data_IF_693665059299
#
_entry.id   IF_693665059299
#
_cell.length_a   1.000
_cell.length_b   1.000
_cell.length_c   1.000
_cell.angle_alpha   90.00
_cell.angle_beta   90.00
_cell.angle_gamma   90.00
#
_symmetry.space_group_name_H-M   'P 1'
#
loop_
_entity.id
_entity.type
_entity.pdbx_description
1 polymer ?
#
# COMPACT_ATOMS: atom_id res chain seq x y z
N UNK A 1 -17.13 -30.91 -21.02
CA UNK A 1 -15.98 -31.24 -20.45
C UNK A 1 -14.49 -30.10 -20.71
N UNK A 2 -14.94 -29.39 -21.79
CA UNK A 2 -14.11 -28.37 -22.86
C UNK A 2 -14.03 -27.08 -22.10
N UNK A 3 -14.97 -26.55 -21.22
CA UNK A 3 -14.66 -25.30 -21.17
C UNK A 3 -14.47 -24.75 -19.69
N UNK A 4 -14.07 -25.62 -18.75
CA UNK A 4 -13.14 -25.35 -17.44
C UNK A 4 -11.98 -25.33 -17.64
N UNK A 5 -11.02 -25.80 -18.46
CA UNK A 5 -9.94 -25.67 -18.60
C UNK A 5 -8.99 -24.19 -19.20
N UNK A 6 -10.20 -23.76 -20.53
CA UNK A 6 -9.75 -22.71 -20.56
C UNK A 6 -9.95 -21.37 -20.19
N UNK A 7 -10.79 -21.46 -18.31
CA UNK A 7 -10.61 -20.36 -18.09
C UNK A 7 -9.66 -20.31 -16.94
N UNK A 8 -9.09 -21.49 -16.60
CA UNK A 8 -8.00 -21.39 -15.75
C UNK A 8 -6.95 -21.04 -16.41
N UNK A 9 -6.62 -21.39 -18.05
CA UNK A 9 -5.16 -20.64 -18.44
C UNK A 9 -5.56 -19.66 -18.86
N UNK A 10 -7.01 -18.85 -19.04
CA UNK A 10 -6.59 -17.67 -18.99
C UNK A 10 -6.72 -16.31 -17.84
N UNK A 11 -7.53 -17.04 -16.80
CA UNK A 11 -6.94 -16.51 -15.71
C UNK A 11 -5.28 -16.52 -15.29
N UNK A 12 -4.37 -17.86 -15.43
CA UNK A 12 -2.85 -17.52 -15.69
C UNK A 12 -2.07 -16.49 -16.36
N UNK A 13 -2.52 -16.70 -17.53
CA UNK A 13 -1.93 -15.75 -18.66
C UNK A 13 -1.84 -14.17 -18.33
N UNK A 14 -3.31 -14.02 -18.05
CA UNK A 14 -3.31 -12.35 -17.74
C UNK A 14 -2.88 -11.70 -16.41
N UNK A 15 -2.55 -12.94 -15.33
CA UNK A 15 -1.53 -12.65 -14.41
C UNK A 15 -0.49 -12.43 -14.66
N UNK A 16 0.23 -13.41 -15.14
CA UNK A 16 1.78 -13.37 -15.86
C UNK A 16 1.93 -11.97 -16.43
N UNK A 17 1.28 -11.29 -17.30
CA UNK A 17 1.19 -10.38 -18.06
C UNK A 17 1.06 -9.13 -16.93
N UNK A 18 0.26 -8.92 -16.53
CA UNK A 18 -0.11 -7.70 -15.47
C UNK A 18 1.11 -7.62 -14.43
N UNK A 19 1.82 -9.14 -13.88
CA UNK A 19 2.97 -9.11 -13.23
C UNK A 19 4.34 -8.15 -14.21
N UNK A 20 4.25 -8.72 -15.28
CA UNK A 20 5.24 -8.23 -15.50
C UNK A 20 5.21 -6.82 -16.07
N UNK A 21 4.25 -6.11 -16.35
CA UNK A 21 4.00 -4.87 -16.20
C UNK A 21 4.16 -4.13 -15.24
N UNK A 22 3.73 -4.88 -14.02
CA UNK A 22 3.83 -4.09 -12.60
C UNK A 22 5.43 -4.39 -12.68
N UNK A 23 6.60 -4.89 -12.81
CA UNK A 23 7.57 -4.82 -12.71
C UNK A 23 8.11 -3.95 -13.48
N UNK A 24 8.48 -3.75 -14.99
CA UNK A 24 8.67 -2.87 -15.80
C UNK A 24 8.15 -1.31 -15.26
N UNK A 25 6.76 -0.95 -14.95
CA UNK A 25 5.93 0.03 -15.10
C UNK A 25 6.75 0.45 -13.73
N UNK A 26 6.79 -0.02 -12.28
CA UNK A 26 7.46 0.64 -11.31
C UNK A 26 8.80 0.84 -11.38
N UNK A 27 9.38 -0.55 -12.10
CA UNK A 27 10.93 -0.06 -11.83
C UNK A 27 11.23 1.46 -12.82
N UNK A 28 10.79 2.22 -14.00
CA UNK A 28 11.01 2.97 -14.58
C UNK A 28 10.37 3.90 -13.85
N UNK A 29 9.51 4.45 -12.77
CA UNK A 29 9.28 5.35 -12.81
C UNK A 29 10.11 5.58 -11.07
N UNK A 30 10.22 4.62 -10.21
CA UNK A 30 10.54 4.87 -8.88
C UNK A 30 11.99 5.81 -8.77
N UNK A 31 12.73 6.20 -9.33
CA UNK A 31 13.54 6.84 -9.60
C UNK A 31 12.99 8.54 -8.98
N UNK A 32 11.94 8.69 -9.86
CA UNK A 32 11.63 9.95 -9.93
C UNK A 32 10.03 10.29 -8.71
N UNK A 33 9.82 9.01 -8.76
CA UNK A 33 8.61 8.81 -7.65
C UNK A 33 9.15 8.82 -5.99
N UNK A 34 10.77 8.23 -5.64
CA UNK A 34 10.96 8.68 -4.53
C UNK A 34 11.28 10.48 -4.19
N UNK A 35 12.05 11.18 -5.48
CA UNK A 35 12.18 12.69 -5.28
C UNK A 35 10.66 13.27 -4.93
N UNK A 36 9.33 12.94 -5.89
CA UNK A 36 8.36 13.70 -6.24
C UNK A 36 8.05 13.32 -4.65
N UNK A 37 8.25 12.09 -3.63
CA UNK A 37 7.43 11.63 -2.70
C UNK A 37 8.38 12.46 -1.21
N UNK A 38 9.68 12.75 -1.68
CA UNK A 38 10.46 13.63 -0.51
C UNK A 38 9.79 14.67 -0.65
N UNK A 39 9.54 15.64 -1.53
CA UNK A 39 8.54 17.09 -2.00
C UNK A 39 7.57 17.48 -1.97
N UNK A 40 7.05 16.48 -1.78
CA UNK A 40 5.34 16.56 -2.04
C UNK A 40 4.78 16.44 -0.33
N UNK A 41 4.18 18.10 -0.44
CA UNK A 41 3.34 17.58 1.02
C UNK A 41 2.58 16.68 1.36
N UNK A 42 1.72 16.28 0.08
CA UNK A 42 0.67 14.94 0.49
C UNK A 42 1.41 13.72 0.72
N UNK A 43 2.17 13.14 -0.24
CA UNK A 43 2.97 12.12 0.02
C UNK A 43 3.73 12.06 1.48
N UNK A 44 4.38 13.42 2.15
CA UNK A 44 4.93 13.45 2.96
C UNK A 44 3.89 12.99 4.68
N UNK A 45 2.53 13.81 4.28
CA UNK A 45 1.84 13.77 5.44
C UNK A 45 0.94 12.18 5.15
N UNK A 46 1.02 11.53 3.75
CA UNK A 46 0.54 10.04 3.81
C UNK A 46 1.29 9.46 4.69
N UNK A 47 2.36 9.66 4.29
CA UNK A 47 3.70 8.12 4.84
C UNK A 47 3.28 8.88 6.55
N UNK A 48 3.49 9.89 6.83
CA UNK A 48 3.50 10.69 8.20
C UNK A 48 2.57 9.83 9.10
N UNK A 49 1.66 9.81 8.96
CA UNK A 49 -0.40 9.18 9.07
C UNK A 49 0.08 7.26 9.60
N UNK A 50 0.21 7.06 8.14
CA UNK A 50 0.68 5.55 7.91
C UNK A 50 1.78 5.10 8.89
N UNK A 51 2.72 5.71 8.84
CA UNK A 51 3.95 5.58 10.14
C UNK A 51 3.89 5.23 11.39
N UNK A 52 3.06 6.33 11.50
CA UNK A 52 2.44 6.86 12.90
C UNK A 52 1.26 5.69 13.64
N UNK A 53 0.43 4.78 12.11
CA UNK A 53 -0.11 3.68 12.09
C UNK A 53 0.62 2.49 12.92
N UNK A 54 1.54 2.37 12.30
CA UNK A 54 2.50 1.66 12.33
C UNK A 54 2.99 0.77 13.99
N UNK A 55 3.54 2.43 14.25
CA UNK A 55 3.90 2.50 15.71
C UNK A 55 3.61 2.38 16.98
N UNK A 56 1.77 3.07 16.42
CA UNK A 56 0.91 2.75 17.86
C UNK A 56 1.43 1.12 17.80
N UNK A 57 1.40 -0.04 17.14
CA UNK A 57 0.98 -1.15 17.23
C UNK A 57 2.50 -2.04 17.74
N UNK A 58 3.83 -1.33 17.36
CA UNK A 58 5.01 -1.75 17.10
C UNK A 58 6.27 -0.90 17.99
N UNK A 59 6.59 -1.63 18.41
CA UNK A 59 7.66 -0.87 19.46
C UNK A 59 8.85 -0.89 19.22
N UNK A 60 9.58 -0.11 18.76
CA UNK A 60 11.30 -0.17 18.56
C UNK A 60 11.90 -1.44 18.79
N UNK A 61 12.77 -2.28 17.98
CA UNK A 61 13.42 -3.17 18.51
C UNK A 61 12.10 -4.59 17.64
N UNK A 62 11.39 -4.34 17.38
CA UNK A 62 10.34 -5.19 16.41
C UNK A 62 10.71 -5.58 15.20
N UNK A 63 10.41 -6.46 14.67
CA UNK A 63 10.89 -7.37 13.23
C UNK A 63 9.67 -6.84 12.43
N UNK A 64 9.23 -5.97 11.26
CA UNK A 64 8.83 -5.86 10.48
C UNK A 64 8.88 -6.01 8.96
N UNK A 65 7.77 -6.69 8.17
CA UNK A 65 8.03 -6.86 7.37
C UNK A 65 7.30 -5.88 6.08
N UNK A 66 7.92 -5.08 5.45
CA UNK A 66 7.42 -4.40 3.85
C UNK A 66 6.79 -4.72 2.82
N UNK A 67 5.64 -5.09 2.73
CA UNK A 67 5.50 -5.53 1.01
C UNK A 67 5.38 -4.39 0.42
N UNK A 68 5.53 -4.47 -1.11
CA UNK A 68 5.93 -3.61 -2.09
C UNK A 68 6.72 -2.11 -1.77
N UNK A 69 8.06 -2.73 -1.11
CA UNK A 69 8.91 -1.36 -0.29
C UNK A 69 9.47 -0.51 -1.47
N UNK A 70 9.60 -0.40 -2.80
CA UNK A 70 9.66 0.20 -3.73
C UNK A 70 11.34 0.87 -3.12
N UNK A 71 11.44 1.80 -3.00
CA UNK A 71 12.85 2.23 -2.70
C UNK A 71 13.41 2.32 -1.68
N UNK A 72 12.66 1.99 -0.72
CA UNK A 72 12.70 1.39 0.76
C UNK A 72 12.38 2.74 1.45
N UNK A 73 12.10 4.11 1.25
CA UNK A 73 11.87 4.78 2.41
C UNK A 73 11.13 4.96 3.32
N UNK A 74 10.36 4.27 3.58
CA UNK A 74 9.67 3.34 4.80
C UNK A 74 10.64 2.44 5.86
N UNK A 75 11.11 1.78 5.11
CA UNK A 75 12.68 0.55 5.51
C UNK A 75 13.27 1.69 6.19
N UNK A 76 13.97 2.66 5.40
CA UNK A 76 14.54 3.28 6.37
C UNK A 76 14.37 4.33 7.56
N UNK A 77 13.15 5.12 7.09
CA UNK A 77 12.73 5.48 8.41
C UNK A 77 12.34 4.49 9.53
N UNK A 78 11.76 3.43 9.60
CA UNK A 78 11.37 2.72 10.71
C UNK A 78 13.40 1.93 10.94
N UNK A 79 14.07 1.59 10.74
CA UNK A 79 14.93 1.05 11.07
C UNK A 79 16.07 2.39 11.28
N UNK A 80 15.79 3.72 11.18
CA UNK A 80 16.91 4.44 11.51
C UNK A 80 15.67 4.71 12.90
N UNK A 81 14.51 4.21 13.21
CA UNK A 81 13.81 4.68 14.51
C UNK A 81 13.87 3.22 15.08
N UNK A 82 15.09 2.44 15.18
CA UNK A 82 15.49 0.87 15.47
C UNK A 82 14.16 -0.18 15.58
N UNK A 83 13.56 0.35 14.82
CA UNK A 83 13.22 -1.53 13.91
C UNK A 83 14.36 -2.15 13.00
N UNK A 84 13.32 -3.64 13.05
CA UNK A 84 14.66 -4.51 12.32
C UNK A 84 13.30 -4.84 10.79
N UNK A 85 14.20 -4.19 10.02
CA UNK A 85 13.14 -4.15 8.54
C UNK A 85 13.72 -5.05 7.17
N UNK A 86 12.31 -6.09 7.14
CA UNK A 86 12.77 -6.85 5.88
C UNK A 86 11.69 -5.99 4.96
N UNK A 87 12.55 -5.50 4.02
CA UNK A 87 11.84 -4.94 2.40
C UNK A 87 11.51 -5.88 1.60
N UNK A 88 10.25 -6.11 0.70
CA UNK A 88 10.00 -6.92 -0.27
C UNK A 88 9.46 -6.22 -1.41
N UNK A 89 10.22 -6.88 -3.03
CA UNK A 89 9.85 -5.95 -4.43
C UNK A 89 9.77 -6.86 -5.27
N UNK A 90 9.17 -6.87 -6.58
CA UNK A 90 9.44 -7.89 -7.49
C UNK A 90 9.87 -6.37 -8.53
N UNK A 91 9.94 -5.35 -8.23
CA UNK A 91 10.73 -4.34 -9.80
C UNK A 91 12.22 -4.15 -9.53
N UNK A 92 12.67 -4.36 -10.89
CA UNK A 92 14.28 -4.32 -10.49
C UNK A 92 14.97 -3.13 -9.80
N UNK A 93 14.50 -1.94 -10.17
CA UNK A 93 14.77 -0.72 -9.73
C UNK A 93 14.81 -0.29 -7.85
N UNK A 94 13.78 -1.16 -7.48
CA UNK A 94 13.52 -1.17 -5.99
C UNK A 94 14.65 -2.05 -5.35
N UNK A 95 15.31 -3.11 -6.19
CA UNK A 95 16.36 -3.39 -5.65
C UNK A 95 17.85 -2.72 -5.24
N UNK A 96 17.92 -2.12 -6.67
CA UNK A 96 19.17 -1.00 -6.94
C UNK A 96 18.80 0.24 -5.68
N UNK A 97 17.99 0.85 -5.28
CA UNK A 97 17.60 1.65 -4.74
C UNK A 97 17.43 1.65 -3.05
N UNK A 98 17.15 0.35 -2.83
CA UNK A 98 17.05 -0.30 -1.40
C UNK A 98 18.06 -0.52 -1.37
N UNK A 99 19.28 -1.41 -1.45
CA UNK A 99 20.21 -1.42 -1.71
C UNK A 99 21.52 -0.28 -1.35
N UNK A 100 21.10 1.10 -2.05
CA UNK A 100 21.80 2.05 -2.16
C UNK A 100 21.60 2.42 -0.61
N UNK A 101 20.58 2.76 0.09
CA UNK A 101 20.01 2.94 1.21
C UNK A 101 20.90 2.00 2.42
N UNK A 102 21.19 0.88 2.48
CA UNK A 102 21.76 -0.25 3.10
C UNK A 102 23.05 0.13 3.22
N UNK A 103 23.71 0.49 1.65
CA UNK A 103 25.00 0.70 1.61
C UNK A 103 25.57 1.94 2.37
N UNK A 104 24.50 2.95 2.33
CA UNK A 104 24.58 4.38 2.78
C UNK A 104 24.24 3.92 4.48
N UNK A 105 24.15 3.55 4.90
CA UNK A 105 23.67 3.22 6.48
C UNK A 105 23.69 1.59 7.26
N UNK A 106 24.83 1.20 7.03
CA UNK A 106 25.43 -0.26 7.47
C UNK A 106 24.95 -0.87 8.77
N UNK A 107 24.57 0.64 9.70
CA UNK A 107 24.45 0.21 11.41
C UNK A 107 22.71 0.25 11.02
N UNK A 108 22.31 0.23 10.48
CA UNK A 108 20.55 0.08 10.53
C UNK A 108 20.43 -1.47 9.77
N UNK A 109 19.36 -2.11 10.77
CA UNK A 109 18.67 -3.20 10.46
C UNK A 109 18.00 -3.10 9.04
N UNK A 110 18.11 -3.17 8.10
CA UNK A 110 17.86 -3.02 7.11
C UNK A 110 18.57 -4.14 5.86
N UNK A 111 16.83 -5.25 5.56
CA UNK A 111 17.49 -6.23 4.57
C UNK A 111 16.45 -5.65 3.26
N UNK A 112 16.82 -6.19 2.40
CA UNK A 112 16.16 -6.81 0.85
C UNK A 112 15.61 -8.11 0.19
N UNK A 113 14.90 -8.45 -0.27
CA UNK A 113 14.54 -9.51 -0.89
C UNK A 113 13.33 -9.16 -2.05
N UNK A 114 13.94 -9.44 -3.22
CA UNK A 114 13.18 -9.96 -4.57
C UNK A 114 12.00 -11.01 -4.26
N UNK A 115 11.24 -10.98 -3.50
CA UNK A 115 9.99 -11.37 -3.71
C UNK A 115 8.56 -10.28 -3.66
N UNK A 116 7.95 -11.22 -4.94
CA UNK A 116 6.72 -10.84 -4.84
C UNK A 116 5.49 -11.33 -3.60
N UNK A 117 4.55 -10.66 -3.46
CA UNK A 117 3.56 -10.16 -2.00
C UNK A 117 2.69 -11.52 -2.68
N UNK A 118 2.91 -12.04 -3.30
CA UNK A 118 1.88 -13.02 -3.73
C UNK A 118 3.16 -14.88 -3.52
N UNK A 119 4.16 -14.32 -3.39
CA UNK A 119 5.15 -15.78 -3.02
C UNK A 119 5.68 -15.41 -1.76
N UNK A 120 5.10 -15.15 -1.07
CA UNK A 120 5.66 -14.67 0.37
C UNK A 120 6.18 -15.94 1.32
N UNK A 121 5.59 -17.40 0.98
CA UNK A 121 6.55 -18.11 1.41
C UNK A 121 7.49 -18.76 1.27
N UNK A 122 8.34 -17.89 0.19
CA UNK A 122 9.57 -17.80 0.06
C UNK A 122 10.26 -17.36 1.31
N UNK A 123 9.07 -16.67 2.42
CA UNK A 123 9.84 -16.72 3.57
C UNK A 123 9.93 -17.19 4.51
N UNK A 124 9.32 -18.80 3.97
CA UNK A 124 9.29 -19.58 5.11
C UNK A 124 10.14 -19.50 6.59
N UNK A 125 10.01 -20.01 7.46
CA UNK A 125 10.80 -19.64 8.73
C UNK A 125 11.08 -18.56 9.33
N UNK A 126 10.23 -17.10 8.48
CA UNK A 126 11.22 -16.24 9.28
C UNK A 126 9.61 -15.68 10.14
N UNK A 127 9.85 -14.95 10.88
CA UNK A 127 8.83 -14.15 12.19
C UNK A 127 8.56 -12.61 11.94
N UNK A 128 7.60 -11.91 11.88
CA UNK A 128 7.78 -10.59 12.22
C UNK A 128 6.62 -10.40 13.69
N UNK A 129 6.78 -9.04 13.37
CA UNK A 129 6.06 -8.22 14.67
C UNK A 129 4.63 -7.40 13.71
N UNK A 130 4.91 -7.15 13.06
CA UNK A 130 4.66 -6.54 11.94
C UNK A 130 4.50 -6.50 10.77
N UNK A 131 3.49 -7.05 9.90
CA UNK A 131 3.65 -6.76 8.07
C UNK A 131 2.62 -5.51 8.02
N UNK A 132 3.39 -4.92 6.70
CA UNK A 132 2.79 -3.69 6.41
C UNK A 132 2.99 -2.93 5.21
N UNK A 133 2.04 -2.78 3.95
CA UNK A 133 1.92 -2.45 2.92
C UNK A 133 1.50 -0.88 2.54
N UNK A 134 2.42 0.24 2.03
CA UNK A 134 1.86 1.72 2.20
C UNK A 134 1.62 1.90 0.82
N UNK A 135 0.79 3.32 0.54
CA UNK A 135 0.64 3.16 -0.99
C UNK A 135 0.28 2.61 -1.88
N UNK A 136 -0.76 1.67 -1.22
CA UNK A 136 -1.61 1.22 -2.22
C UNK A 136 -1.09 0.22 -2.83
N UNK A 137 -0.17 -0.42 -3.30
CA UNK A 137 0.28 -1.41 -3.92
C UNK A 137 0.06 -2.74 -4.26
N UNK A 138 -1.06 -3.34 -2.66
CA UNK A 138 -2.10 -4.16 -2.65
C UNK A 138 -3.13 -4.04 -3.63
N UNK A 139 -3.59 -2.94 -4.26
CA UNK A 139 -4.35 -2.71 -5.81
C UNK A 139 -4.26 -2.80 -6.61
N UNK A 140 -3.02 -3.49 -6.95
CA UNK A 140 -2.46 -4.04 -8.00
C UNK A 140 -2.85 -5.91 -8.46
N UNK A 141 -3.28 -6.27 -7.15
CA UNK A 141 -3.86 -7.31 -7.67
C UNK A 141 -5.47 -7.91 -6.52
N UNK A 142 -5.91 -8.87 -7.19
CA UNK A 142 -7.33 -9.48 -6.72
C UNK A 142 -7.12 -10.51 -5.47
N UNK A 143 -5.87 -10.97 -5.74
CA UNK A 143 -5.87 -12.43 -5.26
C UNK A 143 -5.19 -12.13 -3.58
N UNK A 144 -6.09 -11.53 -3.26
CA UNK A 144 -6.01 -11.29 -1.18
C UNK A 144 -6.19 -12.23 -0.34
N UNK A 145 -7.18 -13.46 -0.93
CA UNK A 145 -7.52 -14.35 -0.14
C UNK A 145 -5.87 -15.36 -0.02
N UNK A 146 -4.99 -15.23 -1.49
CA UNK A 146 -3.39 -16.10 -1.65
C UNK A 146 -2.77 -15.12 -0.48
N UNK A 147 -2.77 -13.99 -0.73
CA UNK A 147 -1.68 -13.23 -0.15
C UNK A 147 -1.73 -13.60 1.30
N UNK A 148 -2.96 -12.94 1.75
CA UNK A 148 -3.00 -13.12 3.55
C UNK A 148 -2.80 -14.00 3.74
N UNK A 149 -3.72 -15.68 2.92
CA UNK A 149 -3.21 -16.98 3.91
C UNK A 149 -1.51 -17.00 4.52
N UNK A 150 -0.79 -16.46 3.65
CA UNK A 150 0.29 -16.58 4.13
C UNK A 150 0.79 -15.56 5.44
N UNK A 151 -0.02 -14.61 5.60
CA UNK A 151 0.36 -13.83 7.11
C UNK A 151 0.62 -14.38 7.81
N UNK A 152 -0.57 -15.23 8.44
CA UNK A 152 -0.28 -15.71 10.10
C UNK A 152 0.78 -17.07 9.72
N UNK A 153 1.46 -17.46 8.65
CA UNK A 153 2.56 -18.16 8.73
C UNK A 153 3.98 -17.19 9.24
N UNK A 154 3.65 -16.07 9.02
CA UNK A 154 5.23 -15.24 9.13
C UNK A 154 4.51 -14.14 10.26
N UNK A 155 3.82 -14.38 10.99
CA UNK A 155 3.48 -13.32 12.06
C UNK A 155 3.79 -13.73 13.38
N UNK A 156 4.46 -13.29 14.03
CA UNK A 156 4.40 -13.88 16.05
C UNK A 156 2.65 -14.05 16.53
N UNK A 157 2.48 -14.71 17.28
CA UNK A 157 1.13 -15.25 18.01
C UNK A 157 0.80 -13.56 18.42
N UNK A 158 -0.29 -12.78 17.92
CA UNK A 158 -0.60 -10.94 18.20
C UNK A 158 -0.14 -10.08 17.49
N UNK A 159 0.95 -10.55 16.47
CA UNK A 159 1.60 -9.39 15.55
C UNK A 159 0.45 -9.01 14.77
N UNK A 160 0.74 -8.00 13.95
CA UNK A 160 -0.08 -6.73 13.61
C UNK A 160 -0.25 -6.40 11.58
N UNK A 161 -0.67 -6.68 11.11
CA UNK A 161 -1.14 -6.31 9.68
C UNK A 161 -1.85 -4.83 9.49
N UNK A 162 -0.59 -3.75 8.76
CA UNK A 162 -1.25 -2.28 8.63
C UNK A 162 -0.83 -2.23 7.36
N UNK A 163 -2.44 -1.61 5.87
CA UNK A 163 -1.95 -1.47 5.22
C UNK A 163 -2.63 -0.83 4.53
N UNK A 164 -2.41 0.04 3.67
CA UNK A 164 -3.04 1.16 2.78
C UNK A 164 -3.48 1.01 1.50
N UNK A 165 -4.48 1.19 1.36
CA UNK A 165 -5.34 0.73 0.49
C UNK A 165 -6.66 1.67 -0.38
N UNK A 166 -6.59 1.70 -1.59
CA UNK A 166 -7.76 2.87 -2.25
C UNK A 166 -9.20 2.11 -2.29
N UNK A 167 -9.93 2.73 -1.79
CA UNK A 167 -11.21 2.49 -1.97
C UNK A 167 -11.74 2.78 -3.20
N UNK A 168 -13.50 2.25 -3.14
CA UNK A 168 -13.87 2.74 -4.20
C UNK A 168 -14.89 4.30 -4.28
N UNK A 169 -15.14 4.17 -3.02
CA UNK A 169 -15.60 5.90 -2.60
C UNK A 169 -14.42 6.81 -2.57
N UNK A 170 -13.97 7.92 -3.67
CA UNK A 170 -13.42 8.83 -2.93
C UNK A 170 -14.37 10.28 -3.79
N UNK A 171 -14.72 10.99 -2.57
CA UNK A 171 -15.36 11.98 -2.61
C UNK A 171 -14.67 13.01 -3.76
N UNK A 172 -13.78 13.38 -3.25
CA UNK A 172 -13.24 14.62 -4.46
C UNK A 172 -13.07 13.80 -5.88
N UNK A 173 -12.83 12.63 -6.54
CA UNK A 173 -13.04 12.37 -7.81
C UNK A 173 -13.90 12.13 -8.20
N UNK A 174 -15.05 11.72 -7.05
CA UNK A 174 -16.50 12.47 -7.44
C UNK A 174 -16.93 13.71 -7.93
N UNK A 175 -16.37 14.88 -6.80
CA UNK A 175 -16.57 16.24 -7.16
C UNK A 175 -15.72 16.69 -8.54
N UNK A 176 -14.94 15.81 -8.84
CA UNK A 176 -14.18 16.55 -10.04
C UNK A 176 -14.88 16.43 -11.41
N UNK A 177 -16.10 15.42 -11.31
CA UNK A 177 -16.83 15.61 -12.42
C UNK A 177 -17.95 17.46 -13.03
N UNK A 178 -17.82 18.19 -11.61
CA UNK A 178 -18.29 19.38 -11.85
C UNK A 178 -16.94 20.29 -12.78
N UNK A 179 -15.91 19.73 -13.15
CA UNK A 179 -14.79 19.69 -13.69
C UNK A 179 -14.59 19.76 -15.10
N UNK A 180 -15.38 18.64 -15.16
CA UNK A 180 -15.94 17.86 -16.91
C UNK A 180 -14.76 16.31 -16.65
N UNK A 181 -13.99 16.31 -15.40
CA UNK A 181 -13.35 14.85 -15.32
C UNK A 181 -14.16 13.28 -15.73
N UNK A 182 -14.32 13.37 -16.93
CA UNK A 182 -14.87 11.47 -17.63
C UNK A 182 -14.13 10.52 -16.49
N UNK A 183 -13.42 11.00 -16.07
CA UNK A 183 -12.72 9.27 -15.25
C UNK A 183 -12.98 9.60 -13.97
N UNK A 184 -13.92 10.49 -13.27
CA UNK A 184 -14.34 10.16 -11.63
C UNK A 184 -14.91 9.36 -11.10
N UNK A 185 -15.80 8.56 -12.73
CA UNK A 185 -16.22 7.83 -12.21
C UNK A 185 -16.12 6.52 -12.27
N UNK A 186 -13.97 6.42 -12.47
CA UNK A 186 -13.80 4.88 -12.78
C UNK A 186 -13.21 3.88 -11.66
N UNK A 187 -13.27 4.61 -10.79
CA UNK A 187 -13.30 3.55 -9.23
C UNK A 187 -15.14 3.22 -9.31
N UNK A 188 -15.80 3.22 -10.07
CA UNK A 188 -17.18 2.52 -9.97
C UNK A 188 -17.44 1.31 -11.22
N UNK A 189 -16.49 1.41 -12.33
CA UNK A 189 -16.55 0.50 -13.40
C UNK A 189 -16.31 -0.66 -12.97
N UNK A 190 -16.72 -2.16 -13.88
CA UNK A 190 -16.38 -2.82 -13.99
C UNK A 190 -14.68 -3.52 -13.37
N UNK A 191 -14.46 -4.63 -12.66
CA UNK A 191 -12.62 -4.56 -11.99
C UNK A 191 -12.69 -5.51 -13.27
N UNK A 192 -10.76 -5.50 -13.66
CA UNK A 192 -9.33 -4.56 -13.44
C UNK A 192 -10.25 -2.79 -14.01
N UNK A 193 -9.86 -1.86 -13.40
CA UNK A 193 -9.85 -0.85 -14.22
C UNK A 193 -8.30 -1.03 -14.37
N UNK A 194 -7.78 -0.26 -15.70
CA UNK A 194 -6.46 -0.15 -16.49
C UNK A 194 -5.97 1.21 -16.32
N UNK A 195 -4.88 1.11 -15.33
CA UNK A 195 -3.89 1.98 -15.00
C UNK A 195 -2.72 1.92 -15.67
N UNK A 196 -2.76 3.45 -16.52
CA UNK A 196 -1.19 3.54 -17.23
C UNK A 196 0.06 4.16 -16.00
N UNK A 197 1.04 3.02 -15.98
CA UNK A 197 2.16 3.48 -14.95
C UNK A 197 3.22 3.64 -16.04
N UNK A 198 3.52 4.48 -16.44
CA UNK A 198 4.85 4.94 -17.27
C UNK A 198 4.75 4.43 -18.71
N UNK A 199 3.54 4.01 -19.27
CA UNK A 199 3.37 3.10 -20.65
C UNK A 199 2.89 1.83 -20.56
N UNK A 200 2.73 1.66 -19.18
CA UNK A 200 2.57 -0.16 -19.16
C UNK A 200 1.07 0.01 -18.20
N UNK A 201 0.15 -0.85 -18.95
CA UNK A 201 -0.79 -1.31 -18.80
C UNK A 201 -1.49 -2.00 -17.30
N UNK A 202 -1.46 -1.63 -15.97
CA UNK A 202 -1.42 -2.24 -14.79
C UNK A 202 -3.16 -2.62 -14.52
N UNK A 203 -3.12 -3.53 -14.31
CA UNK A 203 -4.51 -3.77 -13.73
C UNK A 203 -4.91 -3.30 -12.28
N UNK A 204 -5.72 -2.70 -11.82
CA UNK A 204 -5.93 -1.72 -10.81
C UNK A 204 -7.54 -2.52 -10.07
N UNK A 205 -7.75 -2.55 -8.79
CA UNK A 205 -8.60 -3.04 -7.62
C UNK A 205 -8.73 -2.17 -6.55
N UNK A 206 -10.46 -1.94 -6.66
CA UNK A 206 -10.28 -0.90 -5.34
C UNK A 206 -11.31 -2.13 -4.57
N UNK A 207 -10.47 -1.50 -3.28
CA UNK A 207 -11.16 -2.92 -1.73
C UNK A 207 -11.31 -2.04 -1.21
N UNK A 208 -12.53 -2.22 -0.42
CA UNK A 208 -13.41 -2.16 0.23
C UNK A 208 -12.39 -2.41 1.86
N UNK A 209 -12.55 -2.07 3.05
CA UNK A 209 -13.07 -2.65 4.22
C UNK A 209 -12.75 -4.03 4.44
N UNK A 210 -14.28 -4.19 4.06
CA UNK A 210 -15.20 -5.70 4.62
C UNK A 210 -14.31 -6.40 3.63
N UNK A 211 -13.84 -5.94 2.68
CA UNK A 211 -13.20 -7.37 1.47
C UNK A 211 -11.76 -7.73 2.32
N UNK A 212 -10.98 -6.39 2.58
CA UNK A 212 -9.83 -6.67 3.01
C UNK A 212 -10.10 -7.88 4.74
N UNK A 213 -10.90 -7.53 5.46
CA UNK A 213 -11.19 -7.99 6.66
C UNK A 213 -11.59 -9.63 6.45
N UNK A 214 -12.41 -9.89 5.25
CA UNK A 214 -12.83 -10.92 4.61
C UNK A 214 -11.43 -11.99 4.36
N UNK A 215 -11.10 -11.06 3.26
CA UNK A 215 -9.60 -12.07 2.70
C UNK A 215 -8.47 -12.07 4.10
N UNK A 216 -8.34 -11.73 5.07
CA UNK A 216 -7.76 -11.41 6.17
C UNK A 216 -7.95 -12.74 6.97
N UNK A 217 -9.37 -13.04 6.91
CA UNK A 217 -10.07 -14.45 7.36
C UNK A 217 -10.25 -14.58 8.88
N UNK A 218 -11.02 -15.46 9.88
CA UNK A 218 -11.23 -15.22 11.16
C UNK A 218 -10.22 -15.62 12.35
N UNK A 219 -8.95 -15.56 11.43
CA UNK A 219 -7.56 -15.64 12.75
C UNK A 219 -7.36 -13.87 12.57
N UNK A 220 -8.19 -13.10 11.73
CA UNK A 220 -7.61 -11.57 12.19
C UNK A 220 -8.99 -11.03 12.82
N UNK A 221 -8.67 -9.85 13.12
CA UNK A 221 -9.65 -8.91 14.04
C UNK A 221 -9.27 -7.47 13.62
N UNK A 222 -10.17 -6.57 12.73
CA UNK A 222 -9.23 -5.16 12.78
C UNK A 222 -9.55 -4.67 13.96
N UNK A 223 -8.41 -3.74 14.01
CA UNK A 223 -8.51 -2.95 15.15
C UNK A 223 -8.91 -1.19 15.21
N UNK A 224 -7.88 -1.18 13.84
CA UNK A 224 -8.17 0.48 13.03
C UNK A 224 -8.83 0.41 11.79
N UNK A 225 -9.26 1.17 11.18
CA UNK A 225 -9.41 2.06 9.95
C UNK A 225 -9.60 2.82 10.26
N UNK A 226 -8.99 4.24 9.11
CA UNK A 226 -8.65 5.47 8.91
C UNK A 226 -8.77 5.83 7.55
N UNK A 227 -9.45 6.56 7.39
CA UNK A 227 -9.60 7.23 5.73
C UNK A 227 -8.18 8.36 5.80
N UNK A 228 -7.55 8.40 4.35
CA UNK A 228 -6.64 9.56 4.31
C UNK A 228 -6.97 9.97 3.04
N UNK A 229 -6.93 11.58 3.20
CA UNK A 229 -7.47 12.22 1.44
C UNK A 229 -9.26 12.42 1.91
N UNK A 230 -9.50 12.55 2.95
CA UNK A 230 -11.16 12.75 2.78
C UNK A 230 -11.52 13.95 2.67
N UNK A 231 -11.01 14.98 3.31
CA UNK A 231 -11.13 16.92 3.46
C UNK A 231 -9.95 17.13 2.31
N UNK A 232 -8.98 16.82 2.21
CA UNK A 232 -7.88 16.86 1.58
C UNK A 232 -7.92 16.78 0.17
N UNK A 233 -7.83 17.72 -0.98
CA UNK A 233 -8.15 17.53 -2.57
C UNK A 233 -7.37 17.06 -3.16
N UNK A 234 -7.04 15.69 -3.17
CA UNK A 234 -5.89 14.77 -3.48
C UNK A 234 -6.09 14.96 -5.32
N UNK A 235 -5.15 14.63 -5.91
CA UNK A 235 -4.36 14.95 -7.09
C UNK A 235 -4.79 15.96 -7.71
N UNK A 236 -6.27 16.29 -8.21
CA UNK A 236 -6.63 17.16 -9.13
C UNK A 236 -6.35 18.77 -8.52
N UNK A 237 -5.49 19.18 -7.43
CA UNK A 237 -5.02 20.26 -7.41
C UNK A 237 -3.59 20.35 -7.03
N UNK A 238 -3.20 19.96 -8.29
CA UNK A 238 -1.65 20.55 -8.61
C UNK A 238 -1.39 21.79 -8.67
N UNK A 239 -2.55 22.67 -8.74
CA UNK A 239 -2.54 24.38 -8.31
C UNK A 239 -2.48 25.03 -7.27
N UNK A 240 -2.78 24.00 -5.77
CA UNK A 240 -2.62 24.33 -4.67
C UNK A 240 -1.12 24.42 -4.35
N UNK A 241 -0.22 25.75 -4.61
CA UNK A 241 1.45 25.90 -4.23
C UNK A 241 1.33 26.17 -3.09
N UNK A 242 0.67 26.99 -2.73
CA UNK A 242 0.68 27.36 -1.09
C UNK A 242 0.49 26.53 -0.10
N UNK A 243 1.97 26.35 0.55
CA UNK A 243 2.10 25.47 1.44
C UNK A 243 1.38 25.27 2.68
N UNK A 244 0.92 26.80 2.83
CA UNK A 244 0.45 27.29 4.06
C UNK A 244 -1.36 26.70 4.04
N UNK A 245 -1.92 26.16 2.85
CA UNK A 245 -3.55 26.47 2.96
C UNK A 245 -3.13 24.82 2.68
N UNK A 246 -1.96 24.22 2.02
CA UNK A 246 -2.04 22.71 2.28
C UNK A 246 -2.08 22.45 3.50
N UNK A 247 -0.87 22.90 4.46
CA UNK A 247 -0.84 22.55 5.90
C UNK A 247 -2.27 22.40 7.12
N UNK A 248 -3.39 23.79 6.23
CA UNK A 248 -3.93 23.62 6.89
C UNK A 248 -5.23 22.39 6.72
N UNK A 249 -5.39 21.96 5.59
CA UNK A 249 -6.23 21.04 4.61
C UNK A 249 -5.57 20.06 5.50
N UNK A 250 -4.26 19.74 5.25
CA UNK A 250 -3.72 18.24 5.90
C UNK A 250 -4.31 18.27 7.77
N UNK A 251 -3.91 19.18 8.39
CA UNK A 251 -4.39 19.12 9.65
C UNK A 251 -5.97 18.65 9.82
N UNK A 252 -7.01 19.48 9.17
CA UNK A 252 -8.07 19.48 9.37
C UNK A 252 -8.64 17.71 8.91
N UNK A 253 -8.22 17.44 7.87
CA UNK A 253 -7.68 16.12 7.25
C UNK A 253 -7.77 15.22 8.04
N UNK A 254 -6.52 15.41 9.32
CA UNK A 254 -5.95 14.12 9.97
C UNK A 254 -6.99 13.95 11.26
N UNK A 255 -7.47 15.39 11.65
CA UNK A 255 -8.51 15.56 12.78
C UNK A 255 -9.90 15.09 12.60
N UNK A 256 -10.05 15.23 11.75
CA UNK A 256 -11.57 14.50 10.74
C UNK A 256 -11.04 13.21 10.99
N UNK A 257 -10.24 12.37 10.17
CA UNK A 257 -10.33 10.77 9.54
C UNK A 257 -9.66 10.05 11.22
N UNK A 258 -9.40 10.20 12.08
CA UNK A 258 -8.46 10.36 13.04
C UNK A 258 -9.83 10.29 14.18
N UNK A 259 -10.84 10.63 14.03
CA UNK A 259 -12.09 11.04 14.71
C UNK A 259 -13.00 9.57 14.76
N UNK A 260 -13.20 8.75 15.59
CA UNK A 260 -13.79 7.53 15.75
C UNK A 260 -15.17 7.40 15.05
N UNK A 261 -15.64 8.26 14.92
CA UNK A 261 -17.18 8.37 14.05
C UNK A 261 -16.60 8.13 12.19
N UNK A 262 -15.27 8.16 11.87
CA UNK A 262 -15.14 7.81 10.26
C UNK A 262 -14.24 6.44 10.38
N UNK A 263 -14.45 5.55 11.03
CA UNK A 263 -14.05 4.63 10.75
C UNK A 263 -14.29 3.78 9.21
N UNK A 264 -14.34 4.70 8.23
CA UNK A 264 -15.27 3.54 7.00
C UNK A 264 -13.94 4.28 5.55
N UNK A 265 -13.74 2.90 5.13
CA UNK A 265 -12.79 2.93 4.18
C UNK A 265 -13.28 3.97 2.88
N UNK A 266 -13.29 5.07 3.34
CA UNK A 266 -13.46 6.10 2.36
C UNK A 266 -12.48 7.06 1.98
N UNK A 267 -12.42 8.23 1.15
CA UNK A 267 -11.30 8.75 0.61
C UNK A 267 -9.94 8.66 -0.59
N UNK A 268 -9.17 9.36 -0.61
CA UNK A 268 -8.22 8.67 -1.69
C UNK A 268 -7.81 7.56 -1.27
N UNK A 269 -7.36 7.27 0.03
CA UNK A 269 -7.12 5.69 0.21
C UNK A 269 -7.90 5.69 1.77
N UNK A 270 -7.60 4.35 2.24
CA UNK A 270 -7.34 4.00 3.94
C UNK A 270 -6.46 3.28 4.19
N UNK A 271 -6.08 3.37 5.77
CA UNK A 271 -5.76 2.76 6.40
C UNK A 271 -6.01 1.87 7.49
N UNK A 272 -5.77 0.07 7.08
CA UNK A 272 -6.88 -0.33 8.27
C UNK A 272 -5.47 -1.17 8.72
N UNK A 273 -6.01 -1.41 10.19
CA UNK A 273 -4.92 -1.95 10.86
C UNK A 273 -5.62 -3.74 11.57
N UNK A 274 -4.79 -4.63 11.03
CA UNK A 274 -5.83 -5.63 11.79
C UNK A 274 -4.45 -6.21 12.79
N UNK A 275 -5.17 -7.41 13.74
CA UNK A 275 -3.99 -8.11 14.71
C UNK A 275 -4.37 -9.56 14.74
N UNK A 276 -3.44 -10.48 14.45
CA UNK A 276 -3.90 -11.90 14.63
C UNK A 276 -3.98 -12.60 16.02
N UNK A 277 -4.82 -13.14 16.07
CA UNK A 277 -5.40 -13.47 17.50
C UNK A 277 -3.94 -14.53 18.17
N UNK A 278 -4.12 -14.95 18.86
CA UNK A 278 -2.96 -15.27 20.04
C UNK A 278 -3.40 -16.53 20.16
#
# INVERSE_FOLDING_TARGET
MKNKCNLVFHNCIVNSENLENIKKGFSSIYGEYERDAMSNPIDIDFRKRFRKEVEIYSKPGSSLLELNAGSGLDALYFASNNYQVLGTDIAANSKILFEEKITANPLLKMEYKNVSFEKLDELSGMKFNHIYSNHSGLNCTNNLNQIFSQFKGLLYPGGYVTLMVMPKFCPWEILSIINGNNKALRRFKAEPIISNVDGFPIETYYHSPKKIIMSLGSSFHSVNIQPIGLIYPVPFFKTFKNKKIIGLFTELDEKICTSRLFNLGIGDCYIITARLSK
#
